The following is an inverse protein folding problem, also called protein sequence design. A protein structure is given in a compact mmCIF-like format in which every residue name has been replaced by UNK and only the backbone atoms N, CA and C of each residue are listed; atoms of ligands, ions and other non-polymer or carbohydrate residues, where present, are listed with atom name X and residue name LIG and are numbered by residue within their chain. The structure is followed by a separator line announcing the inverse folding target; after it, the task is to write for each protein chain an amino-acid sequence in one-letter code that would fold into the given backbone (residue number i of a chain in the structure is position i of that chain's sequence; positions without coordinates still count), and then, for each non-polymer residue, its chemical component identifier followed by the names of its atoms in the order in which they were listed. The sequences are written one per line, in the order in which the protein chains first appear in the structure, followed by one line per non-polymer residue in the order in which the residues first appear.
data_IF_924941441482
#
_entry.id   IF_924941441482
#
_cell.length_a   1.000
_cell.length_b   1.000
_cell.length_c   1.000
_cell.angle_alpha   90.00
_cell.angle_beta   90.00
_cell.angle_gamma   90.00
#
_symmetry.space_group_name_H-M   'P 1'
#
loop_
_entity.id
_entity.type
_entity.pdbx_description
1 polymer ?
#
# COMPACT_ATOMS: atom_id res chain seq x y z
N UNK A 1 -9.70 -13.92 7.90
CA UNK A 1 -9.08 -13.04 7.12
C UNK A 1 -9.01 -11.52 7.09
N UNK A 2 -8.25 -10.64 7.49
CA UNK A 2 -8.18 -9.49 8.07
C UNK A 2 -7.26 -8.62 6.85
N UNK A 3 -7.51 -7.56 6.39
CA UNK A 3 -6.58 -6.33 5.41
C UNK A 3 -6.70 -5.13 6.48
N UNK A 4 -5.70 -4.68 6.13
CA UNK A 4 -4.97 -3.26 6.50
C UNK A 4 -4.16 -2.49 5.47
N UNK A 5 -4.81 -1.30 5.51
CA UNK A 5 -3.99 -0.05 4.62
C UNK A 5 -2.79 0.55 5.61
N UNK A 6 -1.84 0.59 4.73
CA UNK A 6 -0.80 0.74 5.63
C UNK A 6 -0.54 1.97 4.87
N UNK A 7 -0.38 3.22 6.38
CA UNK A 7 0.95 4.09 6.05
C UNK A 7 2.20 4.28 6.36
N UNK A 8 3.48 4.90 6.30
CA UNK A 8 4.13 5.39 6.98
C UNK A 8 3.92 5.41 8.59
N UNK A 9 3.28 5.49 8.76
CA UNK A 9 3.16 5.76 10.51
C UNK A 9 1.94 4.70 11.41
N UNK A 10 1.10 4.35 10.73
CA UNK A 10 0.41 3.04 10.69
C UNK A 10 -0.32 2.40 9.68
N UNK A 11 -1.08 1.20 10.80
CA UNK A 11 -1.95 0.86 10.11
C UNK A 11 -3.76 0.45 10.42
N UNK A 12 -4.78 0.64 9.58
CA UNK A 12 -5.40 1.10 9.81
C UNK A 12 -6.44 -0.46 8.97
N UNK A 13 -7.30 -0.57 9.85
CA UNK A 13 -8.28 -2.15 9.20
C UNK A 13 -8.91 -1.46 8.49
N UNK A 14 -9.75 -2.34 7.22
CA UNK A 14 -10.33 -2.44 6.15
C UNK A 14 -11.65 -3.30 6.52
N UNK A 15 -12.51 -3.16 6.56
CA UNK A 15 -13.46 -4.21 6.99
C UNK A 15 -13.51 -4.88 5.57
N UNK A 16 -13.36 -6.48 5.51
CA UNK A 16 -13.64 -7.34 4.62
C UNK A 16 -14.53 -8.71 4.61
N UNK A 17 -15.20 -8.47 6.03
CA UNK A 17 -15.49 -9.48 6.26
C UNK A 17 -17.00 -9.90 5.65
N UNK A 18 -17.32 -9.08 4.92
CA UNK A 18 -18.36 -9.50 3.98
C UNK A 18 -18.48 -10.10 2.68
N UNK A 19 -16.74 -9.35 2.49
CA UNK A 19 -16.28 -9.85 1.09
C UNK A 19 -15.39 -11.41 0.60
N UNK A 20 -14.65 -11.15 2.38
CA UNK A 20 -14.14 -12.64 1.96
C UNK A 20 -14.69 -13.80 3.21
N UNK A 21 -14.36 -15.00 3.33
CA UNK A 21 -14.40 -15.91 3.51
C UNK A 21 -13.95 -15.76 5.32
N UNK A 22 -13.69 -16.10 6.57
CA UNK A 22 -13.38 -15.85 7.32
C UNK A 22 -12.36 -17.07 8.37
N UNK A 23 -13.33 -18.05 7.87
CA UNK A 23 -12.74 -19.23 7.90
C UNK A 23 -13.30 -20.62 7.35
N UNK A 24 -12.17 -21.50 6.99
CA UNK A 24 -11.43 -22.59 5.74
C UNK A 24 -13.07 -23.56 6.08
N UNK A 25 -13.82 -23.40 6.54
CA UNK A 25 -15.16 -24.09 6.93
C UNK A 25 -16.26 -23.42 5.92
N UNK A 26 -16.69 -22.39 5.88
CA UNK A 26 -17.55 -21.50 5.21
C UNK A 26 -17.06 -22.17 3.37
N UNK A 27 -16.20 -22.27 3.07
CA UNK A 27 -15.61 -22.71 2.12
C UNK A 27 -15.63 -24.19 1.77
N UNK A 28 -15.48 -24.86 2.50
CA UNK A 28 -15.22 -26.09 2.03
C UNK A 28 -16.70 -27.37 2.71
N UNK A 29 -17.49 -26.33 3.45
CA UNK A 29 -18.51 -27.27 4.18
C UNK A 29 -18.88 -27.87 5.21
N UNK A 30 -19.66 -28.04 5.91
CA UNK A 30 -19.54 -28.77 7.29
C UNK A 30 -18.73 -29.89 7.22
N UNK A 31 -19.17 -30.98 6.13
CA UNK A 31 -18.33 -32.18 6.89
C UNK A 31 -17.12 -32.73 6.53
N UNK A 32 -16.50 -31.30 6.28
CA UNK A 32 -15.16 -31.45 6.56
C UNK A 32 -14.75 -31.76 8.07
N UNK A 33 -15.72 -31.82 9.14
CA UNK A 33 -15.61 -31.82 10.52
C UNK A 33 -15.41 -32.94 11.03
N UNK A 34 -16.75 -33.71 10.15
CA UNK A 34 -16.88 -35.10 10.65
C UNK A 34 -15.68 -35.96 10.19
N UNK A 35 -15.09 -35.67 8.74
CA UNK A 35 -13.50 -36.15 8.62
C UNK A 35 -12.65 -36.24 9.35
N UNK A 36 -12.53 -35.12 9.64
CA UNK A 36 -11.22 -34.99 10.50
C UNK A 36 -11.58 -35.61 12.45
N UNK A 37 -12.96 -35.86 12.60
CA UNK A 37 -12.77 -36.35 13.98
C UNK A 37 -12.78 -38.29 13.93
N UNK A 38 -13.68 -38.76 12.58
CA UNK A 38 -13.70 -40.32 12.60
C UNK A 38 -12.03 -40.60 12.63
N UNK A 39 -10.74 -39.70 12.13
CA UNK A 39 -9.34 -40.00 12.29
C UNK A 39 -9.03 -39.94 13.27
N UNK A 40 -9.57 -39.29 14.41
CA UNK A 40 -9.08 -39.37 15.97
C UNK A 40 -9.55 -40.65 16.94
N UNK A 41 -10.90 -41.01 16.56
CA UNK A 41 -11.88 -41.56 17.25
C UNK A 41 -11.29 -43.39 16.93
N UNK A 42 -10.46 -43.62 15.49
CA UNK A 42 -10.32 -44.86 15.20
C UNK A 42 -9.37 -45.75 15.93
N UNK A 43 -8.43 -45.32 16.66
CA UNK A 43 -7.54 -45.97 17.46
C UNK A 43 -7.37 -46.01 18.52
N UNK A 44 -8.91 -47.24 18.63
CA UNK A 44 -8.74 -48.08 20.20
C UNK A 44 -9.36 -49.74 19.24
N UNK A 45 -8.43 -50.39 19.35
CA UNK A 45 -8.63 -52.06 18.93
C UNK A 45 -8.23 -52.71 17.75
N UNK A 46 -7.16 -53.58 18.45
CA UNK A 46 -6.47 -54.10 18.08
C UNK A 46 -6.58 -54.60 16.26
N UNK A 47 -5.18 -54.58 15.82
CA UNK A 47 -4.57 -55.37 14.59
C UNK A 47 -5.12 -55.61 13.43
N UNK A 48 -4.74 -54.89 12.63
CA UNK A 48 -4.89 -55.51 10.90
C UNK A 48 -3.58 -54.77 10.47
N UNK A 49 -2.85 -55.52 9.03
CA UNK A 49 -1.73 -54.44 8.47
C UNK A 49 -1.99 -52.65 8.07
N UNK A 50 -1.06 -52.37 8.22
CA UNK A 50 -0.94 -50.76 7.60
C UNK A 50 -1.26 -50.53 6.51
N UNK A 51 -2.08 -50.48 6.32
CA UNK A 51 -2.23 -49.45 4.53
C UNK A 51 -1.50 -48.04 5.06
N UNK A 52 -0.65 -47.70 3.87
CA UNK A 52 0.37 -46.33 4.65
C UNK A 52 -0.89 -45.39 3.73
N UNK A 53 -2.13 -44.60 4.08
CA UNK A 53 -2.41 -43.66 3.86
C UNK A 53 -1.50 -42.06 3.98
N UNK A 54 -0.85 -42.04 4.36
CA UNK A 54 0.05 -40.83 3.99
C UNK A 54 0.14 -39.64 3.48
N UNK A 55 -0.39 -39.97 2.08
CA UNK A 55 -0.46 -39.25 1.11
C UNK A 55 -1.96 -37.97 0.58
N UNK A 56 -3.09 -39.03 0.97
CA UNK A 56 -4.44 -38.40 0.47
C UNK A 56 -4.37 -37.55 1.77
N UNK A 57 -4.70 -37.56 2.44
CA UNK A 57 -4.91 -36.49 3.68
C UNK A 57 -4.13 -35.13 3.78
N UNK A 58 -2.87 -35.24 3.16
CA UNK A 58 -2.19 -33.68 2.95
C UNK A 58 -2.35 -33.36 1.45
N UNK A 59 -2.99 -34.30 0.96
CA UNK A 59 -3.21 -33.43 -0.88
C UNK A 59 -5.00 -32.87 -0.69
N UNK A 60 -5.69 -33.39 0.15
CA UNK A 60 -6.96 -32.94 0.55
C UNK A 60 -7.04 -31.83 0.94
N UNK A 61 -6.06 -31.45 2.45
CA UNK A 61 -5.83 -30.16 2.74
C UNK A 61 -5.75 -29.24 1.91
N UNK A 62 -4.44 -29.15 1.50
CA UNK A 62 -4.26 -28.47 0.19
C UNK A 62 -5.22 -28.01 -0.64
N UNK A 63 -5.63 -28.72 -1.28
CA UNK A 63 -6.86 -28.40 -2.53
C UNK A 63 -7.96 -27.47 -1.54
N UNK A 64 -8.22 -27.89 -0.24
CA UNK A 64 -9.05 -27.09 0.97
C UNK A 64 -8.50 -25.60 1.06
N UNK A 65 -7.21 -25.26 1.30
CA UNK A 65 -6.72 -24.22 1.49
C UNK A 65 -6.55 -23.24 -0.11
N UNK A 66 -6.74 -24.23 -0.51
CA UNK A 66 -6.17 -23.81 -2.22
C UNK A 66 -7.58 -23.01 -2.47
N UNK A 67 -8.90 -23.56 -2.14
CA UNK A 67 -9.93 -23.40 -2.43
C UNK A 67 -10.00 -21.93 -1.64
N UNK A 68 -10.00 -21.71 -0.59
CA UNK A 68 -9.68 -20.77 1.04
C UNK A 68 -9.29 -19.72 0.44
N UNK A 69 -8.07 -19.89 -0.23
CA UNK A 69 -7.18 -18.64 -0.56
C UNK A 69 -7.82 -18.23 -1.81
N UNK A 70 -8.72 -19.19 -3.28
CA UNK A 70 -9.05 -18.19 -4.34
C UNK A 70 -10.24 -17.38 -3.98
N UNK A 71 -11.30 -18.14 -2.69
CA UNK A 71 -12.56 -17.20 -2.69
C UNK A 71 -11.64 -16.05 -1.49
N UNK A 72 -10.66 -16.03 -0.88
CA UNK A 72 -10.31 -14.59 -0.40
C UNK A 72 -10.02 -14.06 -1.37
N UNK A 73 -9.12 -14.36 -2.43
CA UNK A 73 -8.75 -13.67 -3.83
C UNK A 73 -9.59 -12.62 -4.50
N UNK A 74 -10.69 -13.46 -4.62
CA UNK A 74 -12.03 -13.24 -5.27
C UNK A 74 -12.59 -11.59 -4.28
N UNK A 75 -12.74 -12.32 -3.13
CA UNK A 75 -13.20 -10.95 -2.13
C UNK A 75 -12.55 -9.94 -2.81
N UNK A 76 -11.13 -10.05 -2.66
CA UNK A 76 -10.47 -8.64 -2.43
C UNK A 76 -9.82 -8.15 -3.83
N UNK A 77 -10.46 -8.52 -4.37
CA UNK A 77 -10.48 -7.96 -5.95
C UNK A 77 -11.14 -6.84 -5.86
N UNK A 78 -12.48 -6.73 -5.28
CA UNK A 78 -13.65 -5.90 -5.33
C UNK A 78 -12.72 -4.36 -4.79
N UNK A 79 -12.09 -4.41 -4.08
CA UNK A 79 -11.41 -3.43 -3.34
C UNK A 79 -10.19 -3.01 -3.93
N UNK A 80 -9.18 -4.69 -4.45
CA UNK A 80 -7.43 -4.20 -4.78
C UNK A 80 -7.57 -4.23 -6.23
N UNK A 81 -8.93 -4.00 -7.38
CA UNK A 81 -8.82 -3.98 -9.02
C UNK A 81 -7.98 -2.77 -9.52
N UNK A 82 -8.27 -1.43 -8.51
CA UNK A 82 -7.56 -0.05 -9.11
C UNK A 82 -6.91 0.35 -8.44
N UNK A 83 -6.15 -0.45 -7.41
CA UNK A 83 -5.16 -0.09 -6.90
C UNK A 83 -3.91 -0.32 -6.97
N UNK A 84 -2.85 0.49 -6.85
CA UNK A 84 -1.75 -0.03 -7.21
C UNK A 84 -0.29 0.19 -5.96
N UNK A 85 -0.79 -0.10 -4.82
CA UNK A 85 0.24 0.04 -3.84
C UNK A 85 1.10 -1.30 -3.41
N UNK A 86 2.10 -1.93 -3.14
CA UNK A 86 2.57 -2.82 -2.42
C UNK A 86 1.40 -3.52 -1.45
N UNK A 87 1.36 -5.19 -1.66
CA UNK A 87 0.56 -5.71 -0.67
C UNK A 87 1.64 -6.66 -0.27
N UNK A 88 1.77 -6.82 1.86
CA UNK A 88 2.35 -7.40 1.93
C UNK A 88 1.32 -8.72 2.66
N UNK A 89 1.76 -9.86 2.28
CA UNK A 89 0.79 -11.16 3.24
C UNK A 89 1.55 -11.83 4.67
N UNK A 90 0.68 -11.46 5.44
CA UNK A 90 1.14 -12.00 6.59
C UNK A 90 0.52 -13.41 6.89
N UNK A 91 1.26 -14.44 6.64
CA UNK A 91 0.51 -15.96 6.73
C UNK A 91 1.92 -17.26 7.09
N UNK A 92 1.75 -18.25 7.59
CA UNK A 92 2.42 -19.08 7.76
C UNK A 92 2.81 -19.59 6.45
N UNK A 93 4.04 -20.06 5.70
CA UNK A 93 4.69 -20.02 4.40
C UNK A 93 4.05 -21.03 3.76
N UNK A 94 3.22 -22.01 4.35
CA UNK A 94 2.61 -23.15 3.37
C UNK A 94 1.48 -22.51 2.48
N UNK A 95 0.98 -21.52 4.02
CA UNK A 95 -0.16 -20.79 3.15
C UNK A 95 -0.39 -19.52 2.21
N UNK A 96 1.07 -18.60 2.55
CA UNK A 96 1.34 -18.04 1.55
C UNK A 96 2.20 -18.45 0.28
N UNK A 97 2.89 -19.71 -0.02
CA UNK A 97 2.82 -20.29 -1.37
C UNK A 97 1.87 -20.87 -1.75
N UNK A 98 0.40 -21.06 -1.00
CA UNK A 98 -0.66 -21.51 -1.75
C UNK A 98 -2.04 -20.18 -2.62
N UNK A 99 -1.69 -19.13 -2.12
CA UNK A 99 -2.27 -17.87 -1.81
C UNK A 99 -1.19 -17.24 -3.12
N UNK A 100 0.35 -17.16 -3.15
CA UNK A 100 0.93 -16.85 -4.13
C UNK A 100 0.35 -17.29 -5.90
N UNK A 101 0.21 -18.82 -5.65
CA UNK A 101 -0.09 -19.55 -6.93
C UNK A 101 -1.77 -19.42 -6.97
N UNK A 102 -2.84 -18.39 -6.24
CA UNK A 102 -4.17 -18.24 -7.02
C UNK A 102 -4.24 -16.66 -6.79
N UNK A 103 -3.07 -15.76 -6.56
CA UNK A 103 -2.99 -14.49 -6.52
C UNK A 103 -3.72 -13.40 -7.92
N UNK A 104 -3.78 -12.82 -7.74
CA UNK A 104 -4.37 -12.20 -9.51
C UNK A 104 -3.91 -10.75 -8.89
N UNK A 105 -3.57 -10.06 -7.89
CA UNK A 105 -3.04 -8.62 -7.87
C UNK A 105 -1.55 -8.42 -7.89
N UNK A 106 -1.47 -7.75 -9.20
CA UNK A 106 -0.23 -7.61 -9.82
C UNK A 106 1.13 -7.18 -8.96
N UNK A 107 0.53 -6.14 -7.96
CA UNK A 107 1.79 -5.82 -6.84
C UNK A 107 1.65 -5.92 -5.11
N UNK A 108 1.47 -7.76 -5.30
CA UNK A 108 1.99 -8.59 -4.51
C UNK A 108 3.05 -9.04 -4.45
N UNK A 109 4.00 -8.38 -2.93
CA UNK A 109 5.56 -8.38 -2.59
C UNK A 109 5.71 -9.92 -2.86
N UNK A 110 6.69 -10.66 -3.14
CA UNK A 110 7.41 -11.65 -3.27
C UNK A 110 7.47 -11.79 -1.63
N UNK A 111 8.07 -11.13 -0.90
CA UNK A 111 8.24 -10.96 0.77
C UNK A 111 6.99 -11.39 1.48
N UNK A 112 6.94 -12.16 2.57
CA UNK A 112 5.83 -12.21 3.24
C UNK A 112 6.20 -12.03 5.04
N UNK A 113 5.33 -11.66 5.79
CA UNK A 113 5.75 -12.02 7.44
C UNK A 113 5.28 -13.66 7.41
N UNK A 114 6.35 -14.12 7.53
CA UNK A 114 6.27 -15.63 8.02
C UNK A 114 5.45 -15.72 9.55
N UNK A 115 5.06 -16.88 9.58
CA UNK A 115 3.94 -17.31 11.04
C UNK A 115 2.98 -17.05 11.33
N UNK A 116 2.28 -17.27 12.20
CA UNK A 116 0.90 -17.18 12.97
C UNK A 116 0.55 -15.83 12.95
N UNK A 117 -0.08 -14.82 12.11
CA UNK A 117 -0.30 -13.36 12.01
C UNK A 117 -1.51 -13.14 13.62
N UNK A 118 -1.99 -14.00 14.33
CA UNK A 118 -2.20 -13.92 15.66
C UNK A 118 -1.33 -13.97 16.77
N UNK A 119 0.10 -14.14 16.37
CA UNK A 119 0.82 -14.29 17.11
C UNK A 119 1.79 -12.70 16.98
N UNK A 120 1.54 -11.59 16.30
CA UNK A 120 2.14 -10.43 15.95
C UNK A 120 1.24 -9.25 16.42
N UNK A 121 1.48 -8.37 17.17
CA UNK A 121 0.74 -7.29 17.73
C UNK A 121 1.02 -6.03 15.83
N UNK A 122 -0.24 -5.02 16.36
CA UNK A 122 -0.52 -4.49 14.65
C UNK A 122 0.55 -3.58 14.68
N UNK A 123 1.56 -2.92 15.99
CA UNK A 123 2.79 -2.54 15.80
C UNK A 123 3.95 -3.03 14.80
N UNK A 124 4.16 -4.79 15.26
CA UNK A 124 5.15 -5.54 14.66
C UNK A 124 5.01 -5.82 13.43
N UNK A 125 3.32 -5.99 12.75
CA UNK A 125 3.14 -5.86 11.60
C UNK A 125 3.38 -4.99 10.74
N UNK A 126 3.39 -3.72 11.20
CA UNK A 126 3.12 -2.35 10.57
C UNK A 126 4.76 -2.43 10.38
N UNK A 127 5.81 -2.30 11.63
CA UNK A 127 7.31 -1.94 11.47
C UNK A 127 7.64 -3.21 10.26
N UNK A 128 6.91 -4.49 10.32
CA UNK A 128 7.96 -5.41 9.55
C UNK A 128 7.49 -5.45 8.01
N UNK A 129 5.93 -5.54 7.83
CA UNK A 129 5.67 -4.77 6.43
C UNK A 129 6.44 -3.30 5.90
N UNK A 130 6.21 -2.60 6.64
CA UNK A 130 7.10 -1.42 6.50
C UNK A 130 8.65 -1.72 5.51
N UNK A 131 8.88 -2.48 6.28
CA UNK A 131 10.63 -2.73 5.88
C UNK A 131 10.80 -3.66 4.91
N UNK A 132 9.52 -4.34 4.75
CA UNK A 132 9.35 -4.94 3.23
C UNK A 132 9.14 -4.01 2.09
N UNK A 133 7.83 -2.91 2.27
CA UNK A 133 7.87 -1.97 0.90
C UNK A 133 8.65 -0.72 0.77
N UNK A 134 9.08 -0.25 1.87
CA UNK A 134 9.83 1.09 1.99
C UNK A 134 10.97 1.27 0.81
N UNK A 135 11.41 0.11 0.45
CA UNK A 135 12.39 0.35 -0.93
C UNK A 135 11.70 0.41 -2.35
N UNK A 136 10.47 -0.17 -2.54
CA UNK A 136 9.89 -0.01 -3.80
C UNK A 136 9.22 1.42 -3.33
N UNK A 137 8.60 2.41 -2.54
CA UNK A 137 8.51 4.14 -2.24
C UNK A 137 9.92 4.50 -2.31
N UNK A 138 10.77 4.13 -1.91
CA UNK A 138 12.62 4.74 -1.90
C UNK A 138 12.73 4.88 -3.64
N UNK A 139 13.06 3.91 -4.58
CA UNK A 139 12.81 3.55 -5.76
C UNK A 139 12.06 4.39 -6.55
N UNK A 140 10.82 4.30 -6.30
CA UNK A 140 9.87 5.49 -7.13
C UNK A 140 10.28 7.02 -6.92
N UNK A 141 11.00 6.96 -5.72
CA UNK A 141 11.20 8.41 -5.09
C UNK A 141 12.30 8.58 -6.27
N UNK A 142 13.18 8.05 -6.06
CA UNK A 142 14.75 8.41 -6.85
C UNK A 142 14.44 8.47 -7.98
N UNK A 143 13.50 7.48 -8.74
CA UNK A 143 13.00 7.59 -10.20
C UNK A 143 12.37 9.10 -10.65
N UNK A 144 11.61 9.74 -9.46
CA UNK A 144 10.92 10.74 -10.15
C UNK A 144 12.07 12.13 -9.59
N UNK A 145 12.90 11.76 -8.92
CA UNK A 145 13.82 12.96 -9.08
C UNK A 145 15.29 12.82 -10.03
N UNK A 146 15.38 11.76 -10.49
CA UNK A 146 16.15 11.60 -11.37
C UNK A 146 15.42 12.08 -12.53
N UNK A 147 13.99 12.29 -13.04
CA UNK A 147 13.37 12.23 -14.22
C UNK A 147 12.93 14.26 -13.46
N UNK A 148 12.98 14.58 -12.48
CA UNK A 148 12.88 15.90 -12.80
C UNK A 148 14.38 16.47 -12.67
N UNK A 149 15.70 15.93 -12.62
CA UNK A 149 16.91 16.44 -13.26
C UNK A 149 16.95 16.37 -14.77
N UNK A 150 16.70 15.41 -15.50
CA UNK A 150 16.58 15.11 -16.52
C UNK A 150 16.17 16.32 -17.16
N UNK A 151 14.56 16.61 -17.02
CA UNK A 151 13.91 17.28 -17.46
C UNK A 151 14.08 19.23 -17.30
N UNK A 152 15.23 18.84 -16.46
CA UNK A 152 15.36 20.18 -15.59
C UNK A 152 15.69 21.85 -16.48
N UNK A 153 16.09 21.22 -17.83
CA UNK A 153 15.93 22.45 -18.71
C UNK A 153 14.92 22.71 -19.91
N UNK A 154 13.37 22.02 -19.43
CA UNK A 154 12.56 22.04 -19.93
C UNK A 154 11.37 22.75 -19.01
N UNK A 155 10.03 22.87 -19.85
CA UNK A 155 8.77 23.42 -19.12
C UNK A 155 8.19 22.49 -18.34
N UNK A 156 9.21 21.46 -18.39
CA UNK A 156 8.16 20.10 -17.08
C UNK A 156 8.65 20.09 -16.42
N UNK A 157 9.29 20.60 -15.45
CA UNK A 157 9.94 20.97 -13.97
C UNK A 157 9.85 22.41 -13.57
N UNK A 158 9.52 22.66 -12.78
CA UNK A 158 9.75 24.05 -11.76
C UNK A 158 9.91 24.38 -10.49
N UNK A 159 10.60 25.07 -9.43
CA UNK A 159 11.12 25.40 -8.59
C UNK A 159 10.45 26.15 -7.68
N UNK A 160 9.57 26.98 -8.92
CA UNK A 160 9.10 28.54 -8.50
C UNK A 160 7.88 28.52 -8.25
N UNK A 161 7.45 28.76 -6.76
CA UNK A 161 6.33 28.62 -6.01
C UNK A 161 4.71 29.27 -7.02
N UNK A 162 5.25 30.19 -7.62
CA UNK A 162 3.80 31.05 -8.67
C UNK A 162 3.92 30.08 -9.75
N UNK A 163 4.73 29.35 -10.80
CA UNK A 163 4.49 28.61 -12.22
C UNK A 163 4.30 27.35 -10.72
N UNK A 164 4.27 26.07 -9.85
CA UNK A 164 3.87 25.46 -8.91
C UNK A 164 2.44 25.73 -8.53
N UNK A 165 2.12 27.05 -8.52
CA UNK A 165 0.54 26.95 -7.71
C UNK A 165 -0.35 27.37 -8.85
N UNK A 166 0.37 27.97 -9.95
CA UNK A 166 -0.55 27.81 -11.07
C UNK A 166 -0.85 26.45 -11.52
N UNK A 167 0.10 25.79 -11.81
CA UNK A 167 0.11 24.42 -12.12
C UNK A 167 -0.34 23.62 -11.84
N UNK A 168 -0.15 23.23 -10.15
CA UNK A 168 -1.15 22.71 -9.16
C UNK A 168 -2.70 22.63 -9.14
N UNK A 169 -3.02 24.36 -9.34
CA UNK A 169 -4.57 24.58 -9.49
C UNK A 169 -5.18 23.95 -11.04
N UNK A 170 -4.72 24.19 -12.07
CA UNK A 170 -4.66 23.80 -13.40
C UNK A 170 -4.80 22.09 -13.70
N UNK A 171 -4.12 21.16 -12.52
CA UNK A 171 -4.15 19.63 -12.40
C UNK A 171 -3.21 19.27 -13.28
N UNK A 172 -1.60 20.04 -13.60
CA UNK A 172 -0.66 19.84 -14.75
C UNK A 172 0.49 19.34 -13.48
N UNK A 173 0.58 19.03 -12.40
CA UNK A 173 1.27 18.54 -11.40
C UNK A 173 1.58 17.30 -11.77
N UNK A 174 2.23 16.67 -11.80
CA UNK A 174 2.52 14.80 -11.91
C UNK A 174 2.95 14.70 -10.67
N UNK A 175 4.12 15.72 -9.83
CA UNK A 175 4.67 14.86 -8.76
C UNK A 175 4.92 16.24 -8.16
N UNK A 176 4.60 16.45 -7.00
CA UNK A 176 5.22 17.81 -6.34
C UNK A 176 6.00 17.22 -4.51
N UNK A 177 7.33 17.70 -4.84
CA UNK A 177 8.28 17.32 -3.73
C UNK A 177 8.04 18.83 -2.97
N UNK A 178 8.43 18.63 -1.69
CA UNK A 178 8.26 19.55 -0.25
C UNK A 178 8.80 19.56 0.36
N UNK A 179 9.58 20.54 1.40
CA UNK A 179 11.00 20.37 2.09
C UNK A 179 9.54 20.29 3.38
N UNK A 180 10.07 19.52 4.43
CA UNK A 180 9.57 19.13 5.66
C UNK A 180 9.44 20.22 6.48
N UNK A 181 8.51 20.49 7.17
CA UNK A 181 8.56 21.89 8.14
C UNK A 181 8.42 22.86 7.49
N UNK A 182 8.59 23.47 5.95
CA UNK A 182 8.84 24.70 5.30
C UNK A 182 7.10 25.11 5.14
N UNK A 183 6.93 26.43 5.69
CA UNK A 183 5.75 26.71 4.74
C UNK A 183 5.93 28.23 4.68
N UNK A 184 5.20 28.47 3.37
CA UNK A 184 5.39 29.96 2.84
C UNK A 184 4.39 30.59 2.62
N UNK A 185 3.67 31.89 3.33
CA UNK A 185 2.47 32.07 3.67
C UNK A 185 2.35 33.48 2.58
N UNK A 186 1.22 33.48 2.51
CA UNK A 186 0.74 34.73 1.53
C UNK A 186 -0.33 34.57 0.83
N UNK A 187 -0.77 35.47 -0.15
CA UNK A 187 -2.05 35.18 -1.22
C UNK A 187 -1.51 35.40 -2.49
N UNK A 188 -2.01 34.28 -3.51
CA UNK A 188 -2.05 33.79 -4.91
C UNK A 188 -3.30 34.03 -5.80
N UNK A 189 -3.28 34.93 -6.31
CA UNK A 189 -4.59 35.45 -7.59
C UNK A 189 -4.16 34.29 -8.40
N UNK A 190 -5.08 33.48 -9.21
CA UNK A 190 -4.83 32.52 -10.16
C UNK A 190 -5.00 33.48 -11.62
N UNK A 191 -5.92 34.21 -11.26
CA UNK A 191 -6.39 34.70 -13.11
C UNK A 191 -5.55 36.10 -13.37
N UNK A 192 -4.54 36.50 -12.19
CA UNK A 192 -3.83 37.75 -12.54
C UNK A 192 -2.20 37.02 -12.37
N UNK A 193 -1.66 35.71 -12.15
CA UNK A 193 -0.58 34.91 -11.75
C UNK A 193 -0.11 36.01 -10.69
N UNK A 194 -0.69 36.64 -9.72
CA UNK A 194 -0.35 37.68 -9.17
C UNK A 194 0.36 36.60 -7.28
N UNK A 195 1.20 36.53 -7.34
CA UNK A 195 1.74 35.56 -5.69
C UNK A 195 2.46 36.76 -4.96
N UNK A 196 1.86 37.04 -3.75
CA UNK A 196 2.34 38.06 -2.50
C UNK A 196 3.23 37.29 -1.58
N UNK A 197 4.03 36.97 -1.20
CA UNK A 197 4.61 36.19 -0.25
C UNK A 197 4.73 37.46 1.24
N UNK A 198 4.69 37.09 2.21
CA UNK A 198 4.20 37.47 3.22
C UNK A 198 5.28 37.01 4.68
N UNK A 199 5.85 37.46 5.38
CA UNK A 199 6.61 37.06 6.35
C UNK A 199 5.83 36.30 7.73
N UNK A 200 4.47 36.55 7.80
CA UNK A 200 4.43 35.41 9.34
C UNK A 200 2.24 35.50 8.44
N UNK A 201 1.85 34.70 9.28
CA UNK A 201 0.64 33.62 9.16
C UNK A 201 -0.23 34.86 9.37
N UNK A 202 -1.22 35.60 9.22
CA UNK A 202 -2.42 36.31 9.16
C UNK A 202 -3.62 35.88 9.16
N UNK A 203 -4.79 37.26 9.31
CA UNK A 203 -6.35 36.27 8.84
C UNK A 203 -6.37 36.48 7.29
N UNK A 204 -5.35 36.96 6.63
CA UNK A 204 -5.23 37.46 5.24
C UNK A 204 -4.85 36.85 4.43
N UNK A 205 -3.81 35.64 4.96
CA UNK A 205 -2.68 34.99 4.13
C UNK A 205 -3.67 33.31 4.00
N UNK A 206 -2.61 32.93 3.40
CA UNK A 206 -2.87 31.36 3.03
C UNK A 206 -1.36 30.36 3.42
N UNK A 207 -1.78 29.45 3.50
CA UNK A 207 -0.27 28.70 3.71
C UNK A 207 -0.48 27.95 2.68
N UNK A 208 0.73 28.63 1.49
CA UNK A 208 0.80 28.34 0.02
C UNK A 208 1.18 27.15 -0.32
N UNK A 209 1.89 26.80 0.39
CA UNK A 209 2.65 25.10 0.00
C UNK A 209 1.70 23.73 0.62
N UNK A 210 1.18 24.53 1.57
CA UNK A 210 -0.09 23.48 1.93
C UNK A 210 -1.23 23.68 0.73
N UNK A 211 -1.19 24.84 0.28
CA UNK A 211 -2.47 24.63 -0.53
C UNK A 211 -1.78 24.05 -2.32
N UNK A 212 -0.48 24.05 -2.84
CA UNK A 212 -0.12 23.31 -3.98
C UNK A 212 -0.22 21.81 -3.81
N UNK A 213 -0.20 21.48 -2.07
CA UNK A 213 -0.15 19.98 -1.87
C UNK A 213 -1.41 19.18 -2.01
N UNK A 214 -2.81 20.18 -1.59
CA UNK A 214 -3.95 19.80 -1.42
C UNK A 214 -4.34 19.94 -3.05
N UNK A 215 -3.89 20.90 -4.36
CA UNK A 215 -4.62 20.95 -5.36
C UNK A 215 -3.86 20.15 -5.91
N UNK A 216 -2.66 19.34 -5.64
CA UNK A 216 -2.11 18.59 -6.40
C UNK A 216 -2.35 16.93 -6.19
N UNK A 217 -2.91 16.49 -4.91
CA UNK A 217 -3.61 15.77 -4.44
C UNK A 217 -5.05 15.63 -5.36
N UNK A 218 -5.82 16.44 -5.10
CA UNK A 218 -7.09 16.58 -5.94
C UNK A 218 -6.94 16.32 -7.36
N UNK A 219 -6.04 16.63 -8.16
CA UNK A 219 -6.40 16.38 -9.33
C UNK A 219 -4.96 15.06 -9.52
N UNK A 220 -5.18 14.25 -8.53
CA UNK A 220 -4.48 12.92 -8.56
C UNK A 220 -2.72 13.32 -9.13
N UNK A 221 -2.12 13.91 -8.58
CA UNK A 221 -0.70 13.86 -8.78
C UNK A 221 -0.23 13.38 -7.44
N UNK A 222 1.23 13.30 -7.19
CA UNK A 222 1.58 12.39 -6.17
C UNK A 222 2.53 13.75 -5.23
N UNK A 223 2.20 13.65 -4.25
CA UNK A 223 3.27 14.29 -3.03
C UNK A 223 4.48 13.50 -2.25
N UNK A 224 5.61 14.31 -2.39
CA UNK A 224 6.43 13.58 -1.09
C UNK A 224 7.19 14.54 -0.28
N UNK A 225 6.90 14.60 0.60
CA UNK A 225 7.63 15.70 1.92
C UNK A 225 8.79 14.62 1.97
N UNK A 226 9.54 15.58 1.97
CA UNK A 226 11.41 14.96 2.59
C UNK A 226 12.09 16.61 2.74
N UNK A 227 12.96 15.59 3.80
CA UNK A 227 14.44 16.61 4.36
C UNK A 227 15.00 17.59 3.41
N UNK A 228 15.56 19.08 3.32
CA UNK A 228 16.28 19.42 2.51
C UNK A 228 17.46 18.75 1.81
N UNK A 229 18.13 17.86 2.37
CA UNK A 229 19.11 16.66 1.58
C UNK A 229 18.29 16.26 0.95
N UNK A 230 17.52 15.94 0.68
CA UNK A 230 16.26 14.51 -0.24
C UNK A 230 15.80 15.55 -1.42
N UNK A 231 15.42 17.04 -1.80
CA UNK A 231 14.74 17.37 -2.07
C UNK A 231 15.73 17.78 -3.73
N UNK A 232 14.83 17.59 -4.35
CA UNK A 232 15.92 17.88 -6.46
C UNK A 232 16.63 18.94 -6.69
N UNK A 233 15.86 20.11 -5.97
CA UNK A 233 17.15 21.79 -5.85
C UNK A 233 16.68 21.92 -3.91
N UNK A 234 18.70 22.07 -3.92
CA UNK A 234 18.13 22.35 -2.54
C UNK A 234 18.49 24.04 -2.09
N UNK A 235 17.65 23.77 -0.84
CA UNK A 235 16.89 25.45 -0.26
C UNK A 235 16.30 26.05 -0.88
N UNK A 236 15.17 25.17 -1.39
CA UNK A 236 13.62 25.59 -2.19
C UNK A 236 12.49 24.84 -1.09
N UNK A 237 11.63 25.43 -1.23
CA UNK A 237 10.42 25.16 -0.43
C UNK A 237 9.97 23.46 -1.30
N UNK A 238 9.78 23.83 -2.21
CA UNK A 238 9.00 23.26 -3.17
C UNK A 238 9.64 22.82 -4.42
N UNK A 239 9.38 21.80 -4.97
CA UNK A 239 9.90 21.18 -6.48
C UNK A 239 8.85 20.80 -7.19
N UNK A 240 8.63 20.62 -8.63
CA UNK A 240 7.34 20.31 -9.57
C UNK A 240 7.87 19.50 -10.78
N UNK A 241 7.50 18.79 -10.69
CA UNK A 241 7.29 17.62 -12.03
C UNK A 241 5.56 17.96 -12.76
N UNK A 242 5.72 18.47 -14.14
CA UNK A 242 4.42 18.80 -14.83
C UNK A 242 4.25 17.51 -15.97
N UNK A 243 2.72 17.04 -15.78
CA UNK A 243 2.42 15.90 -16.90
C UNK A 243 3.00 17.06 -18.15
N UNK A 244 2.77 17.78 -18.61
CA UNK A 244 3.01 18.50 -19.59
C UNK A 244 3.73 20.01 -19.72
#
# INVERSE_FOLDING_TARGET
VELFEGTQYQLTKVPVEDITPQKLEEVVGYDYRETFLQFRTGQSGMGVAGFHGHGEGKDDRKIEVTKFCRAVNKGLQSILHDATYPMVVSAVDYVFSLYQQVNTYQHMSDQHISGNPESYSLEELHSTSWEIVAPTFNNTFQEKINLFHELSQTMKTSSDLRDILSASMNGRVDTLFVMKGKEIWGTYHLEKNILNIESDNNLHNDALVHHAVIQTLQHGGMVYERSEDDMPERGVAVNALFRY
#
